data_IF_558750415171
#
_entry.id   IF_558750415171
#
_cell.length_a   1.000
_cell.length_b   1.000
_cell.length_c   1.000
_cell.angle_alpha   90.00
_cell.angle_beta   90.00
_cell.angle_gamma   90.00
#
_symmetry.space_group_name_H-M   'P 1'
#
loop_
_entity.id
_entity.type
_entity.pdbx_description
1 polymer ?
#
# COMPACT_ATOMS: atom_id res chain seq x y z
N UNK A 1 -5.08 -0.57 -27.25
CA UNK A 1 -4.60 -0.95 -25.80
C UNK A 1 -3.15 -0.51 -25.08
N UNK A 2 -2.93 0.48 -25.03
CA UNK A 2 -1.63 1.45 -24.40
C UNK A 2 -1.04 0.29 -23.49
N UNK A 3 0.14 -0.78 -23.48
CA UNK A 3 0.42 -0.54 -22.69
C UNK A 3 2.31 -0.41 -22.89
N UNK A 4 2.39 0.39 -21.71
CA UNK A 4 3.64 1.61 -21.38
C UNK A 4 5.05 0.26 -20.69
N UNK A 5 6.07 0.21 -21.54
CA UNK A 5 6.79 -0.20 -21.15
C UNK A 5 7.83 -0.34 -19.61
N UNK A 6 7.14 0.45 -18.97
CA UNK A 6 7.67 0.92 -17.46
C UNK A 6 6.61 0.60 -16.53
N UNK A 7 5.51 0.06 -16.52
CA UNK A 7 4.87 -0.77 -15.57
C UNK A 7 4.76 -1.95 -16.00
N UNK A 8 5.25 -3.30 -15.67
CA UNK A 8 4.55 -4.19 -15.70
C UNK A 8 3.34 -4.87 -15.75
N UNK A 9 2.60 -5.07 -16.99
CA UNK A 9 1.10 -5.31 -17.15
C UNK A 9 0.83 -6.22 -16.07
N UNK A 10 -0.48 -5.32 -15.07
CA UNK A 10 -1.03 -6.79 -14.05
C UNK A 10 -2.44 -7.21 -15.48
N UNK A 11 -2.17 -8.22 -15.27
CA UNK A 11 -3.48 -9.50 -16.29
C UNK A 11 -4.86 -9.90 -15.30
N UNK A 12 -5.75 -9.68 -15.61
CA UNK A 12 -7.06 -10.07 -14.75
C UNK A 12 -7.12 -11.56 -15.76
N UNK A 13 -7.77 -12.41 -14.87
CA UNK A 13 -7.98 -13.85 -15.07
C UNK A 13 -8.49 -14.26 -16.72
N UNK A 14 -9.01 -13.51 -17.14
CA UNK A 14 -9.92 -13.42 -18.62
C UNK A 14 -8.86 -13.21 -20.02
N UNK A 15 -7.78 -11.89 -19.13
CA UNK A 15 -6.93 -11.58 -20.30
C UNK A 15 -5.50 -12.26 -20.05
N UNK A 16 -5.89 -13.65 -19.21
CA UNK A 16 -4.44 -14.81 -18.98
C UNK A 16 -5.63 -16.05 -19.69
N UNK A 17 -6.64 -15.91 -20.10
CA UNK A 17 -7.22 -17.05 -20.49
C UNK A 17 -6.95 -17.03 -22.13
N UNK A 18 -7.22 -15.23 -22.72
CA UNK A 18 -6.61 -14.91 -23.60
C UNK A 18 -5.21 -14.91 -24.41
N UNK A 19 -4.46 -14.88 -23.56
CA UNK A 19 -2.94 -15.33 -23.30
C UNK A 19 -2.59 -16.67 -23.79
N UNK A 20 -3.41 -17.46 -23.03
CA UNK A 20 -3.69 -19.07 -23.52
C UNK A 20 -3.84 -19.62 -24.59
N UNK A 21 -4.68 -19.07 -25.71
CA UNK A 21 -4.70 -19.17 -27.06
C UNK A 21 -3.75 -18.74 -27.98
N UNK A 22 -2.50 -18.04 -27.21
CA UNK A 22 -1.12 -18.09 -28.02
C UNK A 22 -0.59 -19.41 -28.14
N UNK A 23 0.04 -19.71 -29.73
CA UNK A 23 0.51 -20.78 -29.60
C UNK A 23 2.64 -21.03 -29.00
N UNK A 24 2.77 -20.07 -27.87
CA UNK A 24 4.06 -19.69 -27.44
C UNK A 24 3.32 -20.30 -25.85
N UNK A 25 2.16 -20.24 -25.23
CA UNK A 25 1.36 -20.60 -24.30
C UNK A 25 1.61 -21.80 -23.83
N UNK A 26 2.27 -22.61 -22.34
CA UNK A 26 2.41 -23.94 -22.37
C UNK A 26 1.71 -24.36 -21.08
N UNK A 27 1.32 -25.41 -20.36
CA UNK A 27 0.61 -25.49 -19.03
C UNK A 27 1.12 -24.44 -17.95
N UNK A 28 2.15 -24.37 -18.08
CA UNK A 28 2.94 -23.91 -16.69
C UNK A 28 3.26 -22.12 -16.96
N UNK A 29 3.46 -21.85 -17.96
CA UNK A 29 4.07 -20.69 -18.49
C UNK A 29 3.20 -20.33 -19.97
N UNK A 30 3.29 -18.95 -20.05
CA UNK A 30 2.93 -17.64 -20.94
C UNK A 30 3.96 -16.89 -21.38
N UNK A 31 4.46 -17.33 -22.45
CA UNK A 31 5.92 -16.26 -23.23
C UNK A 31 4.51 -15.21 -23.79
N UNK A 32 5.53 -14.21 -23.16
CA UNK A 32 4.63 -12.83 -24.04
C UNK A 32 5.57 -12.08 -24.75
N UNK A 33 5.55 -12.04 -26.63
CA UNK A 33 6.29 -11.38 -27.54
C UNK A 33 6.20 -9.73 -27.47
N UNK A 34 5.24 -9.46 -26.88
CA UNK A 34 5.42 -8.29 -26.68
C UNK A 34 5.85 -7.33 -25.79
N UNK A 35 5.96 -8.17 -24.52
CA UNK A 35 6.58 -7.91 -23.26
C UNK A 35 7.85 -8.19 -23.17
N UNK A 36 8.66 -9.54 -24.38
CA UNK A 36 9.78 -10.20 -23.91
C UNK A 36 9.66 -10.75 -22.51
N UNK A 37 8.50 -11.63 -21.77
CA UNK A 37 8.62 -11.46 -20.53
C UNK A 37 8.05 -13.17 -20.81
N UNK A 38 8.08 -14.09 -19.42
CA UNK A 38 7.37 -14.97 -18.93
C UNK A 38 6.44 -14.47 -17.93
N UNK A 39 4.99 -15.47 -17.90
CA UNK A 39 3.98 -15.20 -17.22
C UNK A 39 3.83 -16.62 -16.85
N UNK A 40 4.02 -16.82 -15.27
CA UNK A 40 3.83 -18.23 -14.35
C UNK A 40 2.34 -18.17 -13.63
N UNK A 41 2.15 -19.07 -13.97
CA UNK A 41 0.66 -19.73 -13.91
C UNK A 41 0.48 -20.33 -12.43
N UNK A 42 1.32 -19.96 -11.30
CA UNK A 42 0.86 -20.66 -10.31
C UNK A 42 -0.57 -19.83 -9.30
N UNK A 43 -1.46 -20.45 -9.05
CA UNK A 43 -2.99 -20.08 -8.85
C UNK A 43 -3.16 -18.75 -8.03
N UNK A 44 -1.83 -18.41 -7.65
CA UNK A 44 -1.69 -16.61 -6.96
C UNK A 44 -1.56 -15.68 -8.08
N UNK A 45 -2.97 -15.09 -8.21
CA UNK A 45 -2.31 -13.65 -9.55
C UNK A 45 -1.20 -13.07 -8.35
N UNK A 46 0.33 -13.14 -9.07
CA UNK A 46 1.25 -12.34 -8.33
C UNK A 46 1.50 -11.11 -8.74
N UNK A 47 0.56 -10.43 -7.69
CA UNK A 47 1.01 -8.86 -7.61
C UNK A 47 2.40 -9.14 -6.99
N UNK A 48 3.31 -8.24 -7.49
CA UNK A 48 4.70 -8.39 -7.13
C UNK A 48 4.37 -8.01 -5.44
N UNK A 49 4.75 -8.56 -4.94
CA UNK A 49 5.21 -7.46 -3.26
C UNK A 49 6.10 -7.02 -3.50
N UNK A 50 5.20 -5.62 -3.57
CA UNK A 50 6.39 -4.20 -3.79
C UNK A 50 6.72 -4.32 -2.36
N UNK A 51 7.77 -5.23 -1.80
CA UNK A 51 8.70 -4.62 -0.52
C UNK A 51 7.88 -2.89 -0.23
N UNK A 52 7.36 -2.75 0.39
CA UNK A 52 6.97 -1.26 1.01
C UNK A 52 7.83 -1.08 1.71
N UNK A 53 8.66 -0.09 1.03
CA UNK A 53 10.08 0.88 1.83
C UNK A 53 9.48 1.25 2.74
N UNK A 54 9.35 0.91 3.92
CA UNK A 54 9.04 1.46 5.52
C UNK A 54 10.43 2.30 6.01
N UNK A 55 9.64 3.22 6.75
CA UNK A 55 11.37 3.46 7.39
C UNK A 55 12.00 1.99 8.20
N UNK A 56 12.90 2.28 9.18
CA UNK A 56 14.06 1.24 10.15
C UNK A 56 12.46 1.44 11.09
N UNK A 57 12.57 0.00 11.62
CA UNK A 57 12.10 -0.18 12.72
C UNK A 57 11.71 0.06 14.23
N UNK A 58 13.54 1.03 14.10
CA UNK A 58 13.89 1.70 15.77
C UNK A 58 13.18 2.88 15.20
N UNK A 59 13.37 3.21 13.70
CA UNK A 59 12.82 4.88 13.67
C UNK A 59 11.20 4.63 13.78
N UNK A 60 10.63 3.83 13.58
CA UNK A 60 9.10 3.55 13.69
C UNK A 60 9.09 3.38 15.17
N UNK A 61 9.74 2.67 15.60
CA UNK A 61 9.45 2.63 17.47
C UNK A 61 9.75 3.88 18.11
N UNK A 62 10.85 4.80 17.87
CA UNK A 62 10.61 5.82 18.55
C UNK A 62 9.68 6.89 18.39
N UNK A 63 9.47 6.86 16.70
CA UNK A 63 7.89 7.96 16.16
C UNK A 63 6.87 7.40 17.22
N UNK A 64 6.28 6.59 17.11
CA UNK A 64 5.53 5.56 17.76
C UNK A 64 5.44 6.09 19.51
N UNK A 65 6.57 5.62 20.02
CA UNK A 65 6.77 6.09 21.36
C UNK A 65 6.28 7.35 21.82
N UNK A 66 7.15 8.84 21.02
CA UNK A 66 7.07 9.88 21.07
C UNK A 66 5.36 10.37 20.80
N UNK A 67 4.89 9.79 19.88
CA UNK A 67 3.53 9.84 20.02
C UNK A 67 2.73 9.23 20.70
N UNK A 68 3.11 8.59 21.46
CA UNK A 68 2.28 7.78 22.66
C UNK A 68 2.62 9.00 23.74
N UNK A 69 3.71 9.20 23.77
CA UNK A 69 3.70 10.13 24.97
C UNK A 69 2.71 11.25 24.98
N UNK A 70 3.01 11.92 24.13
CA UNK A 70 1.88 12.80 23.59
C UNK A 70 1.01 12.68 23.60
N UNK A 71 0.29 11.84 23.34
CA UNK A 71 -0.96 11.09 23.61
C UNK A 71 -1.74 10.87 25.15
N UNK A 72 -0.96 10.56 26.03
CA UNK A 72 -0.69 10.46 27.46
C UNK A 72 -0.73 11.63 27.94
N UNK A 73 0.18 12.52 28.01
CA UNK A 73 -0.01 13.63 28.16
C UNK A 73 -1.03 14.69 28.00
N UNK A 74 -1.71 14.58 27.23
CA UNK A 74 -2.87 14.81 26.54
C UNK A 74 -4.14 14.28 26.93
N UNK A 75 -4.12 13.55 28.01
CA UNK A 75 -5.06 12.69 28.62
C UNK A 75 -5.88 12.31 27.84
N UNK A 76 -4.83 11.37 26.67
CA UNK A 76 -5.60 10.63 25.58
C UNK A 76 -6.92 11.24 25.01
N UNK A 77 -6.17 12.67 24.51
CA UNK A 77 -7.46 13.34 23.84
C UNK A 77 -7.47 12.91 22.71
N UNK A 78 -8.57 12.59 22.10
CA UNK A 78 -9.36 11.81 20.65
C UNK A 78 -9.74 13.02 19.60
N UNK A 79 -9.68 12.93 18.39
CA UNK A 79 -10.28 13.88 17.37
C UNK A 79 -11.81 13.49 17.36
N UNK A 80 -12.37 14.71 16.79
CA UNK A 80 -14.28 14.36 16.90
C UNK A 80 -14.03 13.49 15.71
N UNK A 81 -15.32 12.54 15.68
CA UNK A 81 -15.21 12.18 14.01
C UNK A 81 -15.92 12.82 12.91
N UNK A 82 -15.69 13.81 12.82
CA UNK A 82 -15.49 14.82 11.67
C UNK A 82 -14.43 14.73 11.04
N UNK A 83 -13.44 15.28 12.24
CA UNK A 83 -12.07 15.56 11.97
C UNK A 83 -11.18 14.04 11.90
N UNK A 84 -11.58 12.65 12.25
CA UNK A 84 -10.93 11.23 11.99
C UNK A 84 -11.30 11.51 10.60
N UNK A 85 -12.69 11.32 10.20
CA UNK A 85 -12.93 11.32 8.52
C UNK A 85 -12.11 12.02 7.69
N UNK A 86 -12.04 13.21 8.01
CA UNK A 86 -11.29 13.95 7.21
C UNK A 86 -9.71 13.84 7.23
N UNK A 87 -9.29 13.43 7.96
CA UNK A 87 -7.98 12.51 8.32
C UNK A 87 -7.42 11.65 7.68
N UNK A 88 -8.69 10.78 7.46
CA UNK A 88 -8.65 9.34 6.54
C UNK A 88 -8.97 9.78 4.94
N UNK A 89 -9.86 10.48 4.69
CA UNK A 89 -9.80 10.83 3.42
C UNK A 89 -9.02 11.65 2.97
N UNK A 90 -7.89 12.97 3.97
CA UNK A 90 -6.35 12.79 2.93
C UNK A 90 -5.23 12.26 2.82
N UNK A 91 -5.90 10.92 4.25
CA UNK A 91 -4.76 10.00 3.46
C UNK A 91 -5.34 8.69 2.75
N UNK A 92 -6.13 8.62 2.44
CA UNK A 92 -7.20 7.72 1.17
C UNK A 92 -6.18 8.70 -0.09
N UNK A 93 -6.25 10.10 -0.57
CA UNK A 93 -5.79 10.73 -1.51
C UNK A 93 -4.39 11.05 -1.69
N UNK A 94 -3.64 10.16 -0.33
CA UNK A 94 -1.89 10.41 -0.67
C UNK A 94 -1.51 9.62 -1.12
N UNK A 95 -0.54 9.37 -2.03
CA UNK A 95 0.26 8.93 -2.81
C UNK A 95 1.37 7.51 -1.69
N UNK A 96 1.25 8.05 -0.38
CA UNK A 96 2.10 7.46 0.78
C UNK A 96 1.35 6.26 1.31
N UNK A 97 0.13 6.61 0.99
CA UNK A 97 -1.02 5.44 1.42
C UNK A 97 -0.64 4.12 0.87
N UNK A 98 -0.85 3.16 1.47
CA UNK A 98 -1.25 1.73 1.37
C UNK A 98 -2.37 1.29 2.37
N UNK A 99 -3.13 0.53 1.69
CA UNK A 99 -4.25 -0.05 1.87
C UNK A 99 -3.92 -1.22 2.31
N UNK A 100 -3.72 -2.01 1.54
CA UNK A 100 -2.94 -3.57 1.22
C UNK A 100 -1.92 -3.47 2.66
N UNK A 101 -2.25 -4.17 4.10
CA UNK A 101 -1.15 -4.09 4.69
C UNK A 101 -2.05 -5.48 5.67
N UNK A 102 -1.25 -6.29 5.96
CA UNK A 102 -1.55 -7.87 7.09
C UNK A 102 -2.35 -7.28 8.38
N UNK A 103 -2.21 -5.71 8.02
CA UNK A 103 -2.56 -5.26 9.82
C UNK A 103 -3.52 -3.84 9.55
N UNK A 104 -3.87 -3.51 8.40
CA UNK A 104 -4.94 -2.15 8.11
C UNK A 104 -3.93 -1.13 7.31
N UNK A 105 -4.23 -0.10 7.17
CA UNK A 105 -4.02 0.96 6.25
C UNK A 105 -2.59 1.75 6.65
N UNK A 106 -1.67 1.75 6.23
CA UNK A 106 -0.09 2.31 6.68
C UNK A 106 0.34 3.65 5.62
N UNK A 107 1.05 3.91 6.37
CA UNK A 107 1.91 5.39 5.66
C UNK A 107 3.40 4.62 5.34
N UNK A 108 3.84 4.58 3.68
CA UNK A 108 5.02 3.87 3.34
C UNK A 108 5.74 4.98 3.82
N UNK A 109 5.83 6.13 4.07
CA UNK A 109 7.09 7.45 4.46
C UNK A 109 7.20 7.46 6.08
N UNK A 110 6.24 6.76 6.54
CA UNK A 110 6.29 7.11 8.34
C UNK A 110 6.09 5.68 8.81
N UNK A 111 5.52 5.01 7.61
CA UNK A 111 5.24 4.05 8.79
C UNK A 111 4.13 3.70 10.21
N UNK A 112 3.61 4.57 9.54
CA UNK A 112 2.37 4.78 10.62
C UNK A 112 0.96 4.03 10.55
N UNK A 113 0.21 3.84 11.59
CA UNK A 113 -1.06 2.58 11.01
C UNK A 113 -2.01 4.21 11.23
N UNK A 114 -2.61 4.18 10.27
CA UNK A 114 -3.60 5.10 10.03
C UNK A 114 -5.01 5.13 10.48
N UNK A 115 -5.75 3.83 10.98
CA UNK A 115 -6.69 3.86 11.46
C UNK A 115 -6.34 4.28 13.25
N UNK A 116 -5.04 4.19 13.59
CA UNK A 116 -5.17 4.34 15.00
C UNK A 116 -4.42 5.96 15.04
N UNK A 117 -3.72 6.61 14.62
CA UNK A 117 -2.88 7.66 14.68
C UNK A 117 -4.18 8.57 14.21
N UNK A 118 -5.08 8.39 13.11
CA UNK A 118 -5.88 9.41 13.23
C UNK A 118 -7.07 9.83 14.27
N UNK A 119 -7.29 8.89 15.39
CA UNK A 119 -7.76 9.10 16.64
C UNK A 119 -7.08 9.86 17.61
N UNK A 120 -5.97 9.77 17.51
CA UNK A 120 -5.18 10.47 18.40
C UNK A 120 -5.06 12.19 17.97
N UNK A 121 -5.49 13.15 19.00
CA UNK A 121 -5.63 14.46 18.77
C UNK A 121 -4.54 15.33 18.56
N UNK A 122 -3.34 14.73 19.10
CA UNK A 122 -2.12 15.07 19.43
C UNK A 122 -1.19 14.67 18.04
N UNK A 123 -1.47 13.76 17.62
CA UNK A 123 -0.62 12.92 16.05
C UNK A 123 -0.58 13.95 15.24
N UNK A 124 0.22 14.30 14.56
CA UNK A 124 0.25 14.88 13.01
C UNK A 124 0.74 13.82 12.03
N UNK A 125 0.67 14.44 11.41
CA UNK A 125 1.41 14.10 9.63
C UNK A 125 2.72 14.55 9.60
N UNK A 126 4.18 13.80 9.57
CA UNK A 126 5.16 13.97 9.44
C UNK A 126 5.61 15.15 8.06
N UNK A 127 4.49 14.90 6.94
CA UNK A 127 4.43 15.48 5.64
C UNK A 127 3.55 16.62 5.87
N UNK A 128 3.14 17.15 6.76
CA UNK A 128 2.47 18.43 7.26
C UNK A 128 0.62 18.12 6.59
N UNK A 129 0.45 17.08 6.40
CA UNK A 129 -0.91 17.51 5.47
C UNK A 129 -2.26 16.89 6.67
N UNK A 130 -1.82 16.93 7.86
CA UNK A 130 -3.10 17.33 9.38
C UNK A 130 -2.43 17.37 10.33
#
# INVERSE_FOLDING_TARGET
>A
MLCNKITKPEFTKEQIAECRQCKHASKKKIWCCLFGVSIIETGKIITPDRKIKYPSLPRMGMNFAKATGKHIASGFKKRSKQEQELVKTICQKCSEYVLETKIGPRCKKCGCCVSLKKRWATSRCPLGKW
#
